data_IF_469507021273
#
_entry.id   IF_469507021273
#
_cell.length_a   1.000
_cell.length_b   1.000
_cell.length_c   1.000
_cell.angle_alpha   90.00
_cell.angle_beta   90.00
_cell.angle_gamma   90.00
#
_symmetry.space_group_name_H-M   'P 1'
#
loop_
_entity.id
_entity.type
_entity.pdbx_description
1 polymer ?
#
# COMPACT_ATOMS: atom_id res chain seq x y z
N UNK A 1 9.33 16.14 6.37
CA UNK A 1 9.03 15.79 4.80
C UNK A 1 8.29 14.42 4.89
N UNK A 2 7.22 14.72 4.24
CA UNK A 2 6.47 13.45 4.34
C UNK A 2 7.14 12.24 4.16
N UNK A 3 6.90 11.02 5.00
CA UNK A 3 7.91 9.77 4.68
C UNK A 3 6.88 8.75 4.48
N UNK A 4 6.76 7.83 3.12
CA UNK A 4 5.86 6.93 2.96
C UNK A 4 6.92 5.46 2.71
N UNK A 5 6.35 4.35 2.46
CA UNK A 5 6.59 3.31 2.19
C UNK A 5 6.80 2.93 0.68
N UNK A 6 8.00 2.69 0.22
CA UNK A 6 7.98 2.94 -1.55
C UNK A 6 8.59 1.87 -1.63
N UNK A 7 7.81 0.48 -2.31
CA UNK A 7 7.64 -1.10 -2.43
C UNK A 7 7.07 -1.42 -3.90
N UNK A 8 7.80 -1.67 -4.91
CA UNK A 8 6.95 -2.59 -5.83
C UNK A 8 6.76 -4.33 -5.79
N UNK A 9 5.70 -4.22 -6.45
CA UNK A 9 5.93 -5.76 -6.50
C UNK A 9 5.54 -6.74 -5.41
N UNK A 10 5.34 -5.92 -4.44
CA UNK A 10 4.95 -7.16 -2.71
C UNK A 10 3.97 -8.06 -3.12
N UNK A 11 3.95 -9.70 -2.60
CA UNK A 11 2.87 -10.68 -2.79
C UNK A 11 2.44 -10.73 -1.13
N UNK A 12 0.99 -11.01 -1.21
CA UNK A 12 0.38 -11.54 -0.14
C UNK A 12 1.28 -12.05 0.93
N UNK A 13 1.60 -11.54 2.20
CA UNK A 13 2.54 -12.13 3.33
C UNK A 13 3.63 -11.48 2.85
N UNK A 14 4.32 -10.76 2.10
CA UNK A 14 5.32 -9.81 2.10
C UNK A 14 5.33 -8.25 2.81
N UNK A 15 6.41 -7.96 3.69
CA UNK A 15 6.72 -6.93 4.53
C UNK A 15 7.12 -5.85 3.47
N UNK A 16 6.42 -4.26 3.40
CA UNK A 16 7.16 -3.28 2.87
C UNK A 16 8.08 -2.70 4.08
N UNK A 17 9.59 -3.49 3.59
CA UNK A 17 11.08 -2.55 4.73
C UNK A 17 11.45 -1.21 4.07
N UNK A 18 10.89 -0.91 3.09
CA UNK A 18 11.21 0.26 2.38
C UNK A 18 10.77 1.42 2.23
N UNK A 19 11.54 2.48 3.59
CA UNK A 19 10.78 3.71 3.60
C UNK A 19 11.59 4.86 2.65
N UNK A 20 10.88 6.00 1.98
CA UNK A 20 11.59 6.70 1.35
C UNK A 20 10.91 7.89 2.19
N UNK A 21 12.04 9.32 2.09
CA UNK A 21 11.81 10.38 2.39
C UNK A 21 11.16 11.33 0.88
N UNK A 22 9.67 11.83 1.35
CA UNK A 22 9.24 12.18 -0.34
C UNK A 22 9.83 13.21 -0.45
N UNK A 23 9.88 13.90 -1.60
CA UNK A 23 10.61 15.37 -1.93
C UNK A 23 9.53 15.92 -1.60
N UNK A 24 9.64 17.88 -1.31
CA UNK A 24 8.72 18.92 -1.19
C UNK A 24 8.14 18.64 -2.09
N UNK A 25 7.64 18.97 -3.65
CA UNK A 25 6.50 18.50 -3.78
C UNK A 25 5.55 17.65 -3.81
N UNK A 26 6.03 16.70 -3.08
CA UNK A 26 5.25 15.06 -2.88
C UNK A 26 4.60 15.40 -2.13
N UNK A 27 3.22 15.65 -1.72
CA UNK A 27 2.15 15.91 -0.49
C UNK A 27 1.62 14.19 -0.18
N UNK A 28 1.64 13.53 -0.98
CA UNK A 28 0.82 12.04 -0.82
C UNK A 28 1.68 10.76 -0.54
N UNK A 29 0.86 9.85 -0.26
CA UNK A 29 1.56 8.68 0.16
C UNK A 29 0.69 7.81 -0.93
N UNK A 30 0.85 7.17 -2.06
CA UNK A 30 0.43 6.06 -2.64
C UNK A 30 0.31 4.76 -2.27
N UNK A 31 -0.81 3.87 -2.04
CA UNK A 31 -0.66 2.40 -2.18
C UNK A 31 -1.54 1.88 -3.53
N UNK A 32 -0.97 0.99 -4.12
CA UNK A 32 -1.94 0.51 -4.85
C UNK A 32 -1.87 -1.46 -4.65
N UNK A 33 -3.35 -1.68 -4.53
CA UNK A 33 -3.46 -3.17 -4.18
C UNK A 33 -3.81 -4.09 -5.53
N UNK A 34 -3.22 -5.04 -6.49
CA UNK A 34 -4.43 -5.55 -7.33
C UNK A 34 -4.82 -7.20 -7.02
N UNK A 35 -5.55 -7.42 -7.02
CA UNK A 35 -6.01 -9.07 -6.49
C UNK A 35 -6.70 -9.54 -8.16
N UNK A 36 -6.42 -10.72 -8.56
CA UNK A 36 -6.58 -10.97 -9.28
C UNK A 36 -6.22 -12.72 -9.57
N UNK A 37 -6.94 -13.65 -10.33
CA UNK A 37 -6.54 -14.78 -10.60
C UNK A 37 -5.81 -14.99 -11.58
N UNK A 38 -4.43 -16.06 -11.52
CA UNK A 38 -3.55 -16.54 -12.46
C UNK A 38 -3.53 -17.84 -12.50
N UNK A 39 -3.06 -18.71 -13.42
CA UNK A 39 -2.85 -20.09 -13.39
C UNK A 39 -2.28 -20.56 -12.58
N UNK A 40 -1.72 -20.06 -11.21
CA UNK A 40 -1.23 -20.67 -10.10
C UNK A 40 -2.50 -20.24 -8.88
N UNK A 41 -3.08 -19.90 -9.14
CA UNK A 41 -4.41 -19.30 -8.10
C UNK A 41 -4.60 -17.71 -8.14
N UNK A 42 -5.18 -17.46 -7.13
CA UNK A 42 -5.70 -16.15 -6.53
C UNK A 42 -3.92 -15.61 -6.33
N UNK A 43 -4.02 -14.41 -6.93
CA UNK A 43 -2.60 -13.22 -6.33
C UNK A 43 -3.27 -12.03 -5.86
N UNK A 44 -2.47 -11.51 -5.37
CA UNK A 44 -2.60 -10.41 -4.37
C UNK A 44 -1.13 -9.52 -4.62
N UNK A 45 -1.02 -8.79 -5.31
CA UNK A 45 0.19 -7.77 -5.24
C UNK A 45 -0.57 -6.10 -5.16
N UNK A 46 1.09 -5.85 -4.27
CA UNK A 46 0.84 -4.39 -3.58
C UNK A 46 2.45 -3.65 -4.41
N UNK A 47 2.07 -2.45 -4.28
CA UNK A 47 3.26 -1.29 -4.70
C UNK A 47 2.59 -0.01 -3.92
N UNK A 48 3.62 0.75 -3.66
CA UNK A 48 3.48 1.97 -2.66
C UNK A 48 4.77 3.27 -2.77
N UNK A 49 4.48 3.90 -3.04
CA UNK A 49 5.13 5.81 -3.61
C UNK A 49 4.78 6.76 -3.24
N UNK A 50 5.87 7.95 -2.87
CA UNK A 50 5.26 9.03 -2.92
C UNK A 50 4.92 9.86 -4.20
N UNK A 51 3.67 10.50 -3.90
CA UNK A 51 3.16 11.08 -5.31
C UNK A 51 3.32 12.83 -5.19
N UNK A 52 3.04 13.97 -6.52
CA UNK A 52 2.72 15.43 -6.14
C UNK A 52 0.59 15.02 -5.84
N UNK A 53 0.64 14.74 -6.81
CA UNK A 53 -1.14 14.32 -7.13
C UNK A 53 -1.63 13.00 -6.66
N UNK A 54 -2.70 12.92 -5.94
CA UNK A 54 -3.56 11.57 -5.68
C UNK A 54 -4.89 11.18 -5.98
N UNK A 55 -5.55 10.07 -6.50
CA UNK A 55 -6.85 10.77 -6.60
C UNK A 55 -7.40 8.77 -6.70
N UNK A 56 -7.54 8.27 -5.50
CA UNK A 56 -8.45 7.00 -5.11
C UNK A 56 -9.31 6.50 -6.40
N UNK A 57 -9.11 5.15 -6.76
CA UNK A 57 -9.94 4.89 -7.79
C UNK A 57 -10.25 2.98 -7.02
N UNK A 58 -10.97 2.53 -7.35
CA UNK A 58 -11.36 1.04 -7.67
C UNK A 58 -11.68 0.62 -8.71
N UNK A 59 -11.02 -0.43 -9.31
CA UNK A 59 -11.49 -0.32 -10.82
C UNK A 59 -11.34 -1.92 -10.90
N UNK A 60 -12.28 -2.97 -11.99
CA UNK A 60 -11.80 -4.42 -11.91
C UNK A 60 -10.72 -4.07 -13.77
N UNK A 61 -9.98 -4.17 -14.11
CA UNK A 61 -9.72 -4.91 -15.61
C UNK A 61 -9.27 -6.32 -15.66
N UNK A 62 -9.38 -6.44 -17.19
CA UNK A 62 -9.38 -8.29 -17.43
C UNK A 62 -9.81 -8.91 -15.84
N UNK A 63 -10.23 -8.97 -15.28
CA UNK A 63 -10.73 -9.80 -14.24
C UNK A 63 -10.11 -9.29 -13.01
N UNK A 64 -8.76 -8.54 -12.95
CA UNK A 64 -7.95 -7.83 -11.80
C UNK A 64 -8.75 -7.12 -11.41
N UNK A 65 -8.76 -7.04 -9.74
CA UNK A 65 -9.07 -5.72 -9.27
C UNK A 65 -8.42 -5.15 -8.28
N UNK A 66 -7.98 -3.44 -8.93
CA UNK A 66 -6.94 -2.97 -8.92
C UNK A 66 -7.83 -1.45 -7.90
N UNK A 67 -7.16 -1.26 -6.94
CA UNK A 67 -7.25 -0.68 -5.79
C UNK A 67 -6.16 0.25 -5.95
N UNK A 68 -6.63 1.80 -5.87
CA UNK A 68 -5.43 2.95 -5.62
C UNK A 68 -5.87 3.89 -4.17
N UNK A 69 -5.33 3.72 -3.23
CA UNK A 69 -5.32 4.71 -1.94
C UNK A 69 -4.51 5.88 -1.86
N UNK A 70 -5.22 6.65 -1.50
CA UNK A 70 -4.25 8.32 -1.04
C UNK A 70 -4.50 8.37 0.59
N UNK A 71 -3.29 8.65 0.82
CA UNK A 71 -3.28 9.20 2.25
C UNK A 71 -1.69 10.78 2.46
N UNK A 72 -2.03 11.33 3.76
CA UNK A 72 -1.11 12.36 3.98
C UNK A 72 -0.40 12.41 5.12
N UNK A 73 0.03 10.96 5.90
CA UNK A 73 0.71 10.84 6.83
C UNK A 73 1.59 10.07 6.91
N UNK A 74 2.18 10.65 7.73
CA UNK A 74 3.67 9.43 7.74
C UNK A 74 3.37 7.90 7.68
N UNK A 75 3.73 7.14 6.92
CA UNK A 75 4.01 5.62 6.67
C UNK A 75 2.37 5.68 6.52
N UNK A 76 1.55 6.51 6.16
CA UNK A 76 0.21 5.81 6.01
C UNK A 76 -0.23 4.64 4.79
N UNK A 77 0.62 4.53 3.98
CA UNK A 77 0.39 3.74 2.84
C UNK A 77 1.06 2.55 2.96
N UNK A 78 0.37 2.00 4.32
CA UNK A 78 1.40 0.36 4.70
C UNK A 78 0.13 -0.82 3.82
N UNK A 79 0.46 -1.87 3.51
CA UNK A 79 -0.12 -2.96 3.29
C UNK A 79 -1.20 -3.40 4.09
N UNK A 80 -2.28 -3.62 3.78
CA UNK A 80 -3.35 -3.81 4.70
C UNK A 80 -3.15 -5.56 5.34
N UNK A 81 -2.09 -6.40 4.85
CA UNK A 81 -1.84 -7.06 5.81
C UNK A 81 -0.70 -6.83 6.45
N UNK A 82 0.18 -6.31 6.46
CA UNK A 82 1.53 -5.57 8.17
C UNK A 82 0.67 -4.97 8.83
N UNK A 83 0.76 -5.31 9.70
CA UNK A 83 0.54 -4.38 10.70
C UNK A 83 1.00 -2.84 10.53
N UNK A 84 0.34 -1.71 11.07
CA UNK A 84 0.74 -0.45 11.19
C UNK A 84 2.25 -0.52 12.30
N UNK A 85 2.53 0.53 11.47
CA UNK A 85 3.75 0.76 12.77
C UNK A 85 3.19 1.72 13.55
N UNK A 86 3.52 0.62 14.81
CA UNK A 86 2.93 1.24 16.34
C UNK A 86 1.70 1.04 16.62
N UNK A 87 1.32 -0.38 16.19
CA UNK A 87 0.21 -1.07 16.77
C UNK A 87 0.74 -2.48 17.20
N UNK A 88 1.84 -2.47 18.27
CA UNK A 88 2.11 -3.03 19.31
C UNK A 88 1.42 -2.90 20.39
N UNK A 89 -0.12 -3.65 21.06
CA UNK A 89 -0.67 -3.77 21.99
C UNK A 89 -2.02 -2.78 22.04
N UNK A 90 -3.09 -3.51 21.39
CA UNK A 90 -4.51 -3.62 21.69
C UNK A 90 -6.12 -3.93 20.98
N UNK A 91 -5.60 -5.69 21.49
CA UNK A 91 -6.90 -6.69 21.08
C UNK A 91 -6.65 -8.08 21.38
N UNK A 92 -6.76 -8.26 22.96
CA UNK A 92 -7.83 -8.71 23.54
C UNK A 92 -8.15 -10.25 22.99
N UNK A 93 -8.10 -10.91 24.34
CA UNK A 93 -8.58 -12.57 24.45
C UNK A 93 -9.94 -12.29 24.44
N UNK A 94 -10.22 -13.56 23.67
CA UNK A 94 -11.85 -14.48 23.28
C UNK A 94 -11.26 -16.15 23.40
#
# INVERSE_FOLDING_TARGET
>A
LLQCYSCQSLYRGEHCKQVQNCVRSHSFCKAVISHGNTESGPLTMYSAWCADACQPFTKTLEGTLMTLTCCQSTLCNAPPWQDPPGSGAAGAQG
#
